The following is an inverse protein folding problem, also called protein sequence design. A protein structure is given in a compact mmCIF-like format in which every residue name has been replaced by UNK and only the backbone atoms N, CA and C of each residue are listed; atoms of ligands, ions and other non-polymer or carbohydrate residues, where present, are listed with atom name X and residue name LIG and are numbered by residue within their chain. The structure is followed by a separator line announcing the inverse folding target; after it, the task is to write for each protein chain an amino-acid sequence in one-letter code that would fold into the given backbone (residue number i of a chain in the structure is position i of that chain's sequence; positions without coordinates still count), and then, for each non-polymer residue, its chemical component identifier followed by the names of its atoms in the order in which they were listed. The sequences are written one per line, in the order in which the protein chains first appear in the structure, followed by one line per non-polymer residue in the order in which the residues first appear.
data_IF_326576016999
#
_entry.id   IF_326576016999
#
_cell.length_a   1.000
_cell.length_b   1.000
_cell.length_c   1.000
_cell.angle_alpha   90.00
_cell.angle_beta   90.00
_cell.angle_gamma   90.00
#
_symmetry.space_group_name_H-M   'P 1'
#
loop_
_entity.id
_entity.type
_entity.pdbx_description
1 polymer ?
#
# COMPACT_ATOMS: atom_id res chain seq x y z
N UNK A 1 -20.76 65.98 -29.09
CA UNK A 1 -21.47 64.91 -28.63
C UNK A 1 -20.89 63.78 -28.89
N UNK A 2 -19.37 64.07 -27.97
CA UNK A 2 -18.59 63.08 -28.10
C UNK A 2 -17.70 62.86 -26.57
N UNK A 3 -18.58 63.07 -25.49
CA UNK A 3 -17.70 62.57 -24.33
C UNK A 3 -18.68 61.42 -23.69
N UNK A 4 -19.59 61.14 -24.52
CA UNK A 4 -20.31 59.68 -23.40
C UNK A 4 -19.63 58.22 -24.00
N UNK A 5 -18.75 58.20 -25.05
CA UNK A 5 -18.77 56.54 -25.08
C UNK A 5 -17.28 55.88 -24.26
N UNK A 6 -16.45 56.74 -24.38
CA UNK A 6 -15.80 56.55 -22.77
C UNK A 6 -15.90 55.86 -21.99
N UNK A 7 -16.78 56.63 -21.04
CA UNK A 7 -17.46 56.09 -19.64
C UNK A 7 -17.79 54.39 -19.99
N UNK A 8 -18.69 54.36 -21.03
CA UNK A 8 -19.40 53.32 -21.09
C UNK A 8 -18.65 52.16 -21.37
N UNK A 9 -17.35 52.42 -21.83
CA UNK A 9 -16.40 50.80 -22.14
C UNK A 9 -15.61 51.24 -21.38
N UNK A 10 -15.22 52.08 -19.91
CA UNK A 10 -14.46 51.68 -18.99
C UNK A 10 -15.25 51.12 -18.20
N UNK A 11 -16.71 51.28 -17.92
CA UNK A 11 -17.65 50.69 -17.03
C UNK A 11 -17.76 48.94 -17.51
N UNK A 12 -17.82 48.57 -19.01
CA UNK A 12 -18.29 47.24 -19.68
C UNK A 12 -16.65 46.52 -19.16
N UNK A 13 -15.62 46.89 -19.56
CA UNK A 13 -14.17 46.81 -19.08
C UNK A 13 -13.88 45.72 -17.68
N UNK A 14 -14.82 46.93 -16.86
CA UNK A 14 -14.37 46.52 -15.63
C UNK A 14 -15.60 45.37 -15.33
N UNK A 15 -16.61 45.57 -15.47
CA UNK A 15 -17.62 44.40 -15.55
C UNK A 15 -16.99 43.11 -16.02
N UNK A 16 -16.72 43.05 -16.92
CA UNK A 16 -15.79 41.96 -17.75
C UNK A 16 -14.59 41.11 -17.00
N UNK A 17 -13.71 42.25 -16.22
CA UNK A 17 -12.50 42.34 -15.11
C UNK A 17 -13.20 41.85 -13.60
N UNK A 18 -14.08 42.01 -13.16
CA UNK A 18 -14.83 40.97 -12.23
C UNK A 18 -15.12 40.14 -12.38
N UNK A 19 -16.09 39.80 -13.52
CA UNK A 19 -16.50 38.08 -13.67
C UNK A 19 -15.12 37.37 -14.31
N UNK A 20 -14.20 38.12 -14.61
CA UNK A 20 -13.41 37.13 -14.50
C UNK A 20 -11.96 36.75 -14.01
N UNK A 21 -12.24 37.58 -12.51
CA UNK A 21 -11.92 37.54 -11.33
C UNK A 21 -12.79 36.65 -10.71
N UNK A 22 -14.41 36.39 -10.34
CA UNK A 22 -15.02 35.82 -10.05
C UNK A 22 -15.12 34.54 -10.44
N UNK A 23 -14.67 33.87 -11.66
CA UNK A 23 -14.82 32.60 -12.67
C UNK A 23 -13.22 32.19 -12.11
N UNK A 24 -12.67 33.13 -12.06
CA UNK A 24 -10.72 32.32 -11.80
C UNK A 24 -10.81 32.17 -10.17
N UNK A 25 -11.81 32.82 -9.07
CA UNK A 25 -11.86 32.52 -7.74
C UNK A 25 -12.49 31.54 -7.65
N UNK A 26 -13.62 30.72 -8.22
CA UNK A 26 -14.57 29.91 -8.29
C UNK A 26 -13.66 28.61 -8.38
N UNK A 27 -12.71 28.71 -9.83
CA UNK A 27 -12.05 27.64 -10.59
C UNK A 27 -10.44 27.27 -9.42
N UNK A 28 -10.21 28.47 -8.53
CA UNK A 28 -9.44 28.05 -7.41
C UNK A 28 -9.93 27.59 -6.33
N UNK A 29 -10.89 27.92 -6.22
CA UNK A 29 -12.01 27.49 -4.81
C UNK A 29 -11.93 25.96 -5.07
N UNK A 30 -12.18 25.54 -6.10
CA UNK A 30 -12.84 23.84 -6.69
C UNK A 30 -11.39 23.36 -6.57
N UNK A 31 -10.49 23.90 -6.77
CA UNK A 31 -8.89 23.31 -7.09
C UNK A 31 -8.54 22.75 -5.66
N UNK A 32 -8.50 24.13 -4.97
CA UNK A 32 -8.19 23.75 -3.46
C UNK A 32 -9.00 22.66 -2.68
N UNK A 33 -10.37 22.93 -2.74
CA UNK A 33 -11.08 21.41 -2.46
C UNK A 33 -10.41 20.00 -2.63
N UNK A 34 -10.27 19.99 -4.20
CA UNK A 34 -10.04 18.61 -4.27
C UNK A 34 -8.12 18.75 -3.98
N UNK A 35 -7.48 19.58 -3.91
CA UNK A 35 -6.17 19.71 -3.02
C UNK A 35 -6.03 18.93 -1.69
N UNK A 36 -7.02 19.73 -0.67
CA UNK A 36 -7.27 19.44 0.89
C UNK A 36 -8.16 17.97 0.57
N UNK A 37 -8.59 17.40 -0.03
CA UNK A 37 -9.37 16.19 0.07
C UNK A 37 -7.74 15.23 0.32
N UNK A 38 -6.75 15.18 -0.47
CA UNK A 38 -5.85 14.64 -0.30
C UNK A 38 -5.02 14.93 1.13
N UNK A 39 -4.61 15.55 1.90
CA UNK A 39 -4.43 16.59 2.68
C UNK A 39 -5.05 16.36 4.54
N UNK A 40 -6.49 15.94 4.66
CA UNK A 40 -7.51 16.01 5.26
C UNK A 40 -7.26 14.40 6.35
N UNK A 41 -6.95 13.76 5.47
CA UNK A 41 -6.96 12.63 6.16
C UNK A 41 -5.58 11.84 7.08
N UNK A 42 -4.46 12.93 7.37
CA UNK A 42 -3.14 12.65 8.09
C UNK A 42 -3.14 14.14 10.02
N UNK A 43 -4.51 14.15 9.55
CA UNK A 43 -4.08 15.34 11.05
C UNK A 43 -4.95 15.51 12.17
N UNK A 44 -5.78 14.29 11.91
CA UNK A 44 -6.64 14.66 12.75
C UNK A 44 -6.60 13.21 13.65
N UNK A 45 -5.61 12.11 13.30
CA UNK A 45 -5.59 10.93 14.32
C UNK A 45 -4.05 11.24 15.35
N UNK A 46 -3.94 12.50 15.21
CA UNK A 46 -2.90 12.71 16.74
C UNK A 46 -3.23 13.27 17.41
N UNK A 47 -3.66 13.04 18.73
CA UNK A 47 -3.88 13.58 19.52
C UNK A 47 -3.66 12.95 20.89
N UNK A 48 -3.57 11.75 21.09
CA UNK A 48 -3.26 11.21 22.20
C UNK A 48 -1.62 10.69 22.25
N UNK A 49 -0.67 11.18 23.64
CA UNK A 49 1.09 11.11 23.21
C UNK A 49 1.81 11.43 22.31
N UNK A 50 3.18 12.23 22.52
CA UNK A 50 4.04 12.59 21.92
C UNK A 50 4.55 11.87 21.15
N UNK A 51 4.39 11.58 19.60
CA UNK A 51 4.74 10.48 18.92
C UNK A 51 5.50 11.18 17.71
N UNK A 52 6.80 11.14 17.54
CA UNK A 52 7.46 11.94 16.21
C UNK A 52 6.59 12.28 15.33
N UNK A 53 6.77 13.55 14.82
CA UNK A 53 6.70 14.10 13.57
C UNK A 53 7.87 12.79 12.83
N UNK A 54 6.96 11.53 12.04
CA UNK A 54 7.76 10.91 11.04
C UNK A 54 7.31 11.89 9.87
N UNK A 55 8.20 12.10 8.80
CA UNK A 55 8.14 12.78 7.53
C UNK A 55 7.73 11.50 6.40
N UNK A 56 6.56 11.66 6.49
CA UNK A 56 5.93 11.01 5.24
C UNK A 56 6.64 11.77 3.88
N UNK A 57 7.48 10.46 3.67
CA UNK A 57 8.43 10.79 2.57
C UNK A 57 7.39 9.96 1.21
N UNK A 58 6.86 8.60 1.50
CA UNK A 58 6.80 7.81 0.96
C UNK A 58 5.23 8.61 -0.35
N UNK A 59 5.36 8.27 -1.10
CA UNK A 59 4.00 9.07 -2.19
C UNK A 59 3.16 7.84 -2.09
N UNK A 60 1.72 7.64 -2.29
CA UNK A 60 0.56 6.76 -2.40
C UNK A 60 0.81 5.54 -3.79
N UNK A 61 1.69 6.22 -4.63
CA UNK A 61 1.73 4.93 -6.10
C UNK A 61 2.79 4.30 -5.21
N UNK A 62 3.79 4.97 -4.54
CA UNK A 62 4.85 3.93 -4.17
C UNK A 62 4.38 2.48 -3.17
N UNK A 63 3.24 3.10 -2.17
CA UNK A 63 2.66 2.13 -1.20
C UNK A 63 1.62 1.28 -2.02
N UNK A 64 1.17 1.67 -3.01
CA UNK A 64 0.07 0.89 -3.71
C UNK A 64 1.21 -0.50 -4.60
N UNK A 65 2.18 0.09 -5.08
CA UNK A 65 3.25 -1.05 -5.78
C UNK A 65 3.75 -1.70 -4.94
N UNK A 66 3.83 -1.50 -3.82
CA UNK A 66 4.39 -2.22 -2.53
C UNK A 66 3.33 -3.31 -2.12
N UNK A 67 2.26 -2.88 -1.93
CA UNK A 67 0.83 -3.89 -1.60
C UNK A 67 0.72 -4.65 -2.69
N UNK A 68 0.60 -3.87 -4.22
CA UNK A 68 0.65 -4.93 -5.32
C UNK A 68 1.81 -5.79 -5.46
N UNK A 69 3.22 -5.83 -5.08
CA UNK A 69 3.92 -7.03 -4.77
C UNK A 69 3.94 -7.67 -4.10
N UNK A 70 3.76 -7.63 -2.72
CA UNK A 70 3.68 -8.10 -1.92
C UNK A 70 2.60 -9.06 -1.85
N UNK A 71 1.34 -8.72 -2.46
CA UNK A 71 0.28 -9.56 -2.45
C UNK A 71 0.10 -10.81 -4.12
N UNK A 72 1.15 -9.94 -4.49
CA UNK A 72 0.79 -11.36 -5.71
C UNK A 72 2.24 -12.58 -5.36
N UNK A 73 3.30 -12.10 -4.93
CA UNK A 73 4.19 -12.58 -4.19
C UNK A 73 5.04 -14.00 -4.69
N UNK A 74 5.62 -14.24 -4.62
CA UNK A 74 6.88 -15.29 -5.51
C UNK A 74 6.39 -16.47 -5.10
N UNK A 75 6.34 -16.81 -3.72
CA UNK A 75 4.89 -17.66 -3.78
C UNK A 75 3.63 -18.49 -4.40
N UNK A 76 2.61 -17.45 -5.15
CA UNK A 76 1.71 -17.82 -6.54
C UNK A 76 2.84 -18.89 -7.75
N UNK A 77 4.08 -18.12 -8.27
CA UNK A 77 4.66 -18.27 -9.54
C UNK A 77 5.51 -19.94 -8.79
N UNK A 78 5.48 -19.82 -7.66
CA UNK A 78 6.37 -21.31 -7.50
C UNK A 78 5.46 -22.62 -7.17
N UNK A 79 3.76 -22.46 -6.61
CA UNK A 79 3.25 -23.23 -6.40
C UNK A 79 2.46 -23.69 -7.42
N UNK A 80 2.54 -22.74 -8.58
CA UNK A 80 1.16 -23.15 -9.73
C UNK A 80 2.38 -23.57 -10.93
N UNK A 81 3.52 -23.69 -10.72
CA UNK A 81 4.79 -23.93 -11.27
C UNK A 81 4.55 -25.80 -10.90
N UNK A 82 4.55 -25.95 -9.17
CA UNK A 82 5.35 -27.28 -9.82
C UNK A 82 4.36 -28.25 -8.81
N UNK A 83 3.22 -27.50 -8.59
CA UNK A 83 1.97 -28.50 -7.79
C UNK A 83 0.89 -28.34 -8.10
N UNK A 84 0.52 -26.91 -8.33
CA UNK A 84 -1.28 -26.54 -8.43
C UNK A 84 -1.53 -26.85 -9.61
N UNK A 85 -1.20 -27.05 -10.63
CA UNK A 85 -1.75 -27.24 -12.18
C UNK A 85 -1.23 -28.88 -12.24
N UNK A 86 -0.25 -29.78 -11.63
CA UNK A 86 -0.17 -30.65 -12.09
C UNK A 86 -1.54 -31.86 -11.21
N UNK A 87 -1.43 -31.18 -9.83
CA UNK A 87 -2.05 -32.52 -8.58
C UNK A 87 -3.66 -31.68 -8.53
N UNK A 88 -4.06 -30.54 -8.94
CA UNK A 88 -5.52 -30.00 -8.48
C UNK A 88 -6.60 -29.69 -9.86
N UNK A 89 -5.44 -29.87 -10.79
CA UNK A 89 -6.11 -30.05 -12.34
C UNK A 89 -6.77 -28.30 -12.19
N UNK A 90 -6.79 -27.37 -13.76
CA UNK A 90 -7.28 -25.89 -13.36
C UNK A 90 -8.35 -25.52 -12.79
N UNK A 91 -9.25 -26.60 -12.82
CA UNK A 91 -10.78 -26.07 -12.01
C UNK A 91 -10.42 -26.02 -10.73
N UNK A 92 -9.63 -26.94 -10.07
CA UNK A 92 -9.43 -27.06 -8.97
C UNK A 92 -8.54 -25.98 -8.38
N UNK A 93 -7.43 -25.26 -9.10
CA UNK A 93 -6.95 -24.28 -9.11
C UNK A 93 -7.47 -23.08 -8.79
N UNK A 94 -8.41 -22.73 -9.50
CA UNK A 94 -9.58 -21.72 -9.67
C UNK A 94 -9.98 -21.90 -8.17
N UNK A 95 -10.52 -22.79 -8.23
CA UNK A 95 -11.83 -22.72 -6.80
C UNK A 95 -11.07 -22.91 -5.47
N UNK A 96 -10.26 -23.19 -5.44
CA UNK A 96 -8.97 -23.13 -4.35
C UNK A 96 -8.81 -21.39 -4.37
N UNK A 97 -8.36 -21.03 -5.36
CA UNK A 97 -7.95 -18.99 -5.09
C UNK A 97 -8.88 -18.32 -5.26
N UNK A 98 -10.13 -18.63 -5.50
CA UNK A 98 -11.63 -18.06 -5.44
C UNK A 98 -11.96 -18.47 -4.09
N UNK A 99 -11.87 -19.28 -2.87
CA UNK A 99 -11.82 -19.67 -1.89
C UNK A 99 -11.20 -18.71 -1.05
N UNK A 100 -9.77 -19.00 -1.41
CA UNK A 100 -8.53 -18.33 -0.58
C UNK A 100 -8.54 -16.69 -0.28
N UNK A 101 -8.70 -16.09 -1.65
CA UNK A 101 -8.89 -14.94 -1.79
C UNK A 101 -10.46 -14.07 -1.30
N UNK A 102 -11.32 -14.63 -1.34
CA UNK A 102 -12.65 -14.59 -0.66
C UNK A 102 -12.15 -14.36 1.02
N UNK A 103 -11.84 -15.38 1.57
CA UNK A 103 -11.91 -15.51 3.00
C UNK A 103 -10.67 -14.36 3.54
N UNK A 104 -9.55 -13.77 2.62
CA UNK A 104 -8.55 -12.85 2.78
C UNK A 104 -9.02 -11.41 2.78
N UNK A 105 -10.11 -11.73 1.65
CA UNK A 105 -10.86 -10.08 0.96
C UNK A 105 -12.32 -9.77 2.55
N UNK A 106 -12.63 -10.54 3.13
CA UNK A 106 -13.21 -10.12 4.12
C UNK A 106 -12.49 -10.31 5.54
N UNK A 107 -11.51 -11.12 5.93
CA UNK A 107 -10.12 -10.93 6.77
C UNK A 107 -10.09 -9.14 6.80
N UNK A 108 -9.41 -8.34 5.67
CA UNK A 108 -8.85 -7.27 4.97
C UNK A 108 -10.05 -6.59 5.63
N UNK A 109 -11.33 -6.47 4.78
CA UNK A 109 -12.12 -5.97 4.73
C UNK A 109 -12.62 -5.19 6.17
N UNK A 110 -12.88 -6.38 7.20
CA UNK A 110 -12.88 -6.26 8.65
C UNK A 110 -11.91 -5.75 9.26
N UNK A 111 -10.96 -6.21 9.11
CA UNK A 111 -9.88 -5.15 9.65
C UNK A 111 -9.70 -3.35 9.55
N UNK A 112 -9.96 -3.03 8.47
CA UNK A 112 -10.12 -2.24 7.70
C UNK A 112 -11.03 -0.83 8.20
N UNK A 113 -12.44 -1.89 8.48
CA UNK A 113 -13.20 -0.74 8.87
C UNK A 113 -12.86 -0.56 10.65
N UNK A 114 -12.01 -1.61 11.17
CA UNK A 114 -11.48 -1.22 12.52
C UNK A 114 -10.28 -0.49 12.29
N UNK A 115 -9.44 -0.49 11.42
CA UNK A 115 -8.36 0.56 11.54
C UNK A 115 -8.96 2.38 11.14
N UNK A 116 -10.17 2.10 10.19
CA UNK A 116 -10.86 3.61 9.80
C UNK A 116 -11.20 3.84 11.23
N UNK A 117 -12.20 3.13 12.02
CA UNK A 117 -12.14 3.70 13.77
C UNK A 117 -11.38 4.07 14.32
N UNK A 118 -10.39 3.39 14.66
CA UNK A 118 -9.23 3.76 15.19
C UNK A 118 -7.64 3.76 15.07
N UNK A 119 -7.37 4.80 14.38
CA UNK A 119 -6.22 4.64 13.57
C UNK A 119 -4.62 4.73 15.24
N UNK A 120 -4.34 3.65 14.83
CA UNK A 120 -3.23 3.39 15.73
C UNK A 120 -1.93 2.87 14.69
N UNK A 121 -0.73 3.46 15.34
CA UNK A 121 0.22 2.50 14.32
C UNK A 121 -0.12 1.25 14.77
N UNK A 122 0.85 0.08 13.72
CA UNK A 122 0.58 -1.31 13.66
C UNK A 122 -0.61 -1.66 13.88
N UNK A 123 -1.76 -1.39 13.14
CA UNK A 123 -2.74 -1.51 13.22
C UNK A 123 -3.48 -2.87 13.89
N UNK A 124 -3.36 -3.85 13.22
CA UNK A 124 -3.27 -5.48 13.12
C UNK A 124 -2.63 -6.19 14.75
N UNK A 125 -1.34 -5.57 14.88
CA UNK A 125 -1.00 -5.67 16.28
C UNK A 125 -1.23 -5.19 17.52
N UNK A 126 -1.19 -4.13 17.23
CA UNK A 126 -2.02 -3.02 18.51
C UNK A 126 -3.38 -2.96 19.05
N UNK A 127 -3.81 -3.55 17.92
CA UNK A 127 -5.51 -3.56 18.06
C UNK A 127 -5.77 -5.20 18.56
N UNK A 128 -5.17 -5.87 18.84
CA UNK A 128 -5.11 -7.40 19.25
C UNK A 128 -5.24 -7.09 21.19
N UNK A 129 -4.23 -6.30 21.47
CA UNK A 129 -3.69 -5.79 22.79
C UNK A 129 -5.28 -4.89 22.92
N UNK A 130 -5.69 -4.06 22.49
CA UNK A 130 -6.80 -3.39 22.66
C UNK A 130 -8.13 -4.15 22.73
N UNK A 131 -8.77 -5.04 21.96
CA UNK A 131 -9.73 -5.57 21.97
C UNK A 131 -9.81 -6.73 22.62
N UNK A 132 -8.61 -7.97 22.76
CA UNK A 132 -8.57 -9.06 23.56
C UNK A 132 -7.86 -9.55 25.06
N UNK A 133 -6.51 -8.65 24.67
CA UNK A 133 -6.28 -8.99 25.94
C UNK A 133 -4.28 -8.38 25.54
N UNK A 134 -3.71 -7.45 26.45
CA UNK A 134 -2.02 -7.19 26.15
C UNK A 134 -0.82 -8.78 25.86
N UNK A 135 -1.85 -9.92 27.08
CA UNK A 135 -0.78 -11.54 26.49
C UNK A 135 -1.33 -11.80 25.18
N UNK A 136 -2.33 -11.75 24.60
CA UNK A 136 -2.85 -12.15 22.79
C UNK A 136 -1.80 -10.93 21.88
N UNK A 137 -1.60 -9.97 22.52
CA UNK A 137 -0.92 -8.81 21.58
C UNK A 137 0.78 -9.58 21.47
N UNK A 138 1.16 -9.74 22.49
CA UNK A 138 2.47 -10.19 22.50
C UNK A 138 2.77 -11.56 21.84
N UNK A 139 1.74 -12.33 22.18
CA UNK A 139 1.60 -13.70 21.64
C UNK A 139 1.93 -13.63 19.92
N UNK A 140 1.00 -12.94 19.57
CA UNK A 140 0.69 -12.88 17.97
C UNK A 140 1.74 -11.99 17.64
N UNK A 141 2.16 -10.68 18.01
CA UNK A 141 3.96 -10.41 17.56
C UNK A 141 4.71 -11.35 17.51
N UNK A 142 5.17 -12.09 18.44
CA UNK A 142 6.04 -13.07 18.61
C UNK A 142 5.39 -14.51 17.32
N UNK A 143 4.20 -14.58 16.87
CA UNK A 143 4.02 -15.11 16.17
C UNK A 143 4.14 -14.79 14.66
N UNK A 144 3.51 -13.48 14.43
CA UNK A 144 4.00 -12.86 13.08
C UNK A 144 5.47 -12.35 12.90
N UNK A 145 6.33 -12.78 13.81
CA UNK A 145 8.20 -12.45 13.39
C UNK A 145 8.55 -13.53 12.72
N UNK A 146 7.80 -14.67 13.75
CA UNK A 146 8.32 -15.71 13.78
C UNK A 146 8.12 -16.25 11.69
N UNK A 147 6.91 -16.14 11.19
CA UNK A 147 6.01 -16.24 10.22
C UNK A 147 7.14 -15.44 9.13
N UNK A 148 7.03 -13.80 9.35
CA UNK A 148 7.69 -12.90 8.84
C UNK A 148 9.57 -13.30 8.23
N UNK A 149 10.15 -14.36 9.51
CA UNK A 149 11.30 -14.83 9.62
C UNK A 149 11.74 -15.51 8.36
N UNK A 150 11.02 -16.63 8.56
CA UNK A 150 10.51 -17.62 7.82
C UNK A 150 10.45 -17.71 6.13
N UNK A 151 9.93 -16.28 5.80
CA UNK A 151 9.90 -16.36 4.65
C UNK A 151 10.78 -15.67 4.08
N UNK A 152 11.69 -15.34 4.48
CA UNK A 152 13.78 -15.27 4.20
C UNK A 152 13.90 -16.65 3.62
N UNK A 153 14.23 -17.72 4.00
CA UNK A 153 14.38 -18.87 3.74
C UNK A 153 13.93 -19.59 2.53
N UNK A 154 12.31 -19.26 2.50
CA UNK A 154 11.20 -19.66 1.82
C UNK A 154 11.48 -18.58 0.30
N UNK A 155 12.16 -17.28 0.10
CA UNK A 155 12.47 -16.87 -0.83
C UNK A 155 13.51 -17.35 -1.71
N UNK A 156 15.02 -17.46 -0.24
CA UNK A 156 15.83 -18.22 -1.26
C UNK A 156 15.67 -19.55 -2.23
N UNK A 157 15.02 -20.37 -1.45
CA UNK A 157 14.83 -21.75 -1.78
C UNK A 157 13.76 -21.45 -3.15
N UNK A 158 12.83 -21.12 -2.93
CA UNK A 158 12.21 -20.23 -4.47
C UNK A 158 13.10 -20.00 -5.84
N UNK A 159 14.03 -18.69 -5.60
CA UNK A 159 14.92 -18.33 -6.76
C UNK A 159 15.98 -19.76 -6.72
N UNK A 160 16.40 -20.51 -5.92
CA UNK A 160 16.95 -21.53 -6.15
C UNK A 160 16.14 -22.64 -7.32
N UNK A 161 15.09 -22.58 -6.88
CA UNK A 161 14.17 -23.95 -7.52
C UNK A 161 14.14 -22.80 -9.17
N UNK A 162 13.48 -21.76 -8.94
CA UNK A 162 13.78 -20.97 -10.63
C UNK A 162 14.70 -21.39 -11.42
N UNK A 163 16.35 -21.22 -10.97
CA UNK A 163 17.36 -21.19 -11.63
C UNK A 163 17.36 -22.83 -12.24
N UNK A 164 17.50 -23.03 -11.03
CA UNK A 164 17.58 -24.80 -11.83
C UNK A 164 16.02 -25.49 -13.01
N UNK A 165 15.32 -24.86 -12.72
CA UNK A 165 13.86 -24.85 -13.83
C UNK A 165 15.06 -25.01 -15.34
N UNK A 166 16.34 -23.99 -15.11
CA UNK A 166 16.83 -23.28 -16.86
C UNK A 166 17.74 -24.44 -16.78
N UNK A 167 18.76 -24.51 -15.67
CA UNK A 167 20.10 -25.02 -15.30
C UNK A 167 20.51 -25.67 -14.66
N UNK A 168 21.09 -27.26 -14.63
CA UNK A 168 20.97 -28.34 -13.06
C UNK A 168 22.80 -28.46 -13.00
N UNK A 169 23.36 -27.67 -13.84
CA UNK A 169 24.97 -28.37 -13.67
C UNK A 169 25.54 -27.54 -12.59
N UNK A 170 24.85 -26.82 -11.70
CA UNK A 170 25.79 -25.94 -10.61
C UNK A 170 25.13 -26.07 -9.26
N UNK A 171 25.87 -25.89 -8.18
CA UNK A 171 25.44 -26.57 -7.04
C UNK A 171 24.67 -25.20 -6.59
N UNK A 172 24.01 -25.64 -5.58
CA UNK A 172 22.62 -24.95 -4.40
C UNK A 172 23.56 -24.17 -4.07
N UNK A 173 24.80 -24.58 -3.53
CA UNK A 173 25.31 -23.48 -2.66
C UNK A 173 26.04 -22.17 -3.35
N UNK A 174 25.64 -21.98 -4.28
CA UNK A 174 26.19 -20.97 -4.98
C UNK A 174 25.45 -19.65 -4.82
N UNK A 175 23.88 -19.93 -4.91
CA UNK A 175 22.91 -19.03 -5.29
C UNK A 175 22.57 -18.25 -4.02
N UNK A 176 22.79 -19.57 -2.60
CA UNK A 176 22.58 -19.39 -1.54
C UNK A 176 23.38 -18.33 -1.17
N UNK A 177 24.96 -18.64 -1.33
CA UNK A 177 25.79 -17.32 -1.18
C UNK A 177 25.59 -16.26 -1.89
N UNK A 178 25.33 -15.87 -2.96
CA UNK A 178 24.99 -14.54 -3.40
C UNK A 178 23.74 -13.91 -3.06
N UNK A 179 22.45 -14.41 -2.57
CA UNK A 179 21.43 -14.34 -2.14
C UNK A 179 21.66 -13.68 -0.80
N UNK A 180 22.42 -14.03 0.26
CA UNK A 180 22.75 -13.89 1.23
C UNK A 180 23.76 -12.33 1.31
N UNK A 181 24.59 -12.24 0.55
CA UNK A 181 25.85 -11.26 -0.06
C UNK A 181 24.50 -10.31 -0.70
N UNK A 182 23.67 -10.41 -1.81
CA UNK A 182 22.91 -9.52 -1.88
C UNK A 182 21.98 -8.55 -0.59
N UNK A 183 22.02 -8.93 0.22
CA UNK A 183 20.56 -9.15 1.10
C UNK A 183 21.69 -8.19 2.20
N UNK A 184 23.20 -8.72 2.63
CA UNK A 184 23.54 -8.21 3.45
C UNK A 184 23.93 -6.48 2.67
N UNK A 185 24.40 -6.53 1.42
CA UNK A 185 24.63 -5.26 0.63
C UNK A 185 23.65 -4.33 0.79
N UNK A 186 22.08 -4.81 0.78
CA UNK A 186 21.06 -3.83 0.51
C UNK A 186 21.11 -3.40 2.49
N UNK A 187 21.66 -4.06 3.43
CA UNK A 187 21.21 -3.87 4.46
C UNK A 187 22.35 -2.95 4.47
N UNK A 188 23.16 -2.56 4.42
CA UNK A 188 24.21 -0.85 4.58
C UNK A 188 24.02 -0.11 3.76
#
# INVERSE_FOLDING_TARGET
MWFKKDEKQSVDNDKISLEEKDVNRGFNEEHELFHDTSSINSDKASSVGSVGHTKRTLYNRHLQLIAIGGSIGTGLFVTIGTTGLVNGGPLGLLLSYCISTLLILLLTTATGEMVSYMPVDAPFLNMAGRVIDPAFEAASSVNFWIMQSLYIPFEITAVNGIIHFWRDDYSPAITLVIQIVIYAAINV
#
